data_IF_264688407289
#
_entry.id   IF_264688407289
#
_cell.length_a   1.000
_cell.length_b   1.000
_cell.length_c   1.000
_cell.angle_alpha   90.00
_cell.angle_beta   90.00
_cell.angle_gamma   90.00
#
_symmetry.space_group_name_H-M   'P 1'
#
loop_
_entity.id
_entity.type
_entity.pdbx_description
1 polymer ?
#
# COMPACT_ATOMS: atom_id res chain seq x y z
N UNK A 1 34.43 -23.57 11.80
CA UNK A 1 33.58 -24.19 11.26
C UNK A 1 31.70 -23.27 11.37
N UNK A 2 31.95 -22.53 10.40
CA UNK A 2 30.76 -21.38 10.85
C UNK A 2 29.13 -21.93 10.43
N UNK A 3 28.34 -22.39 10.80
CA UNK A 3 27.26 -23.10 11.02
C UNK A 3 26.51 -22.01 10.36
N UNK A 4 26.19 -21.38 9.18
CA UNK A 4 24.83 -20.93 8.61
C UNK A 4 23.55 -21.53 9.36
N UNK A 5 23.02 -21.39 9.89
CA UNK A 5 21.32 -21.39 9.89
C UNK A 5 20.97 -20.92 8.90
N UNK A 6 20.10 -22.21 8.17
CA UNK A 6 19.43 -22.19 7.09
C UNK A 6 17.95 -21.76 7.91
N UNK A 7 17.16 -20.64 7.28
CA UNK A 7 15.98 -20.19 8.06
C UNK A 7 14.90 -21.34 7.13
N UNK A 8 14.15 -22.27 7.86
CA UNK A 8 13.21 -22.91 7.43
C UNK A 8 12.22 -21.81 6.61
N UNK A 9 12.22 -22.05 5.20
CA UNK A 9 11.50 -21.67 4.33
C UNK A 9 9.98 -21.16 4.50
N UNK A 10 9.68 -20.38 5.30
CA UNK A 10 8.03 -20.28 5.09
C UNK A 10 7.43 -20.49 3.79
N UNK A 11 6.31 -21.31 3.85
CA UNK A 11 6.22 -21.29 3.07
C UNK A 11 5.45 -20.22 2.06
N UNK A 12 5.38 -19.82 1.33
CA UNK A 12 4.78 -18.49 0.51
C UNK A 12 3.38 -18.77 0.63
N UNK A 13 2.62 -17.79 1.23
CA UNK A 13 1.51 -17.86 1.31
C UNK A 13 1.13 -17.10 0.19
N UNK A 14 0.37 -18.00 -0.60
CA UNK A 14 -0.28 -17.08 -1.92
C UNK A 14 -1.34 -16.12 -1.29
N UNK A 15 -1.97 -16.29 -0.31
CA UNK A 15 -3.20 -15.19 0.37
C UNK A 15 -2.83 -13.93 0.46
N UNK A 16 -1.28 -13.63 1.36
CA UNK A 16 -0.30 -12.79 2.00
C UNK A 16 0.32 -12.06 0.62
N UNK A 17 0.19 -12.82 -0.49
CA UNK A 17 1.34 -12.10 -1.84
C UNK A 17 -0.02 -11.62 -2.40
N UNK A 18 -1.43 -11.85 -2.74
CA UNK A 18 -2.31 -11.36 -2.93
C UNK A 18 -2.80 -9.93 -2.06
N UNK A 19 -3.34 -10.27 -0.95
CA UNK A 19 -3.23 -9.14 -0.08
C UNK A 19 -2.41 -8.07 -0.13
N UNK A 20 -1.01 -7.98 -0.52
CA UNK A 20 0.34 -7.30 -0.68
C UNK A 20 0.29 -6.24 -2.17
N UNK A 21 -0.63 -7.31 -2.91
CA UNK A 21 -1.05 -6.70 -4.14
C UNK A 21 -1.62 -5.71 -4.25
N UNK A 22 -3.30 -6.23 -3.69
CA UNK A 22 -4.22 -5.34 -3.73
C UNK A 22 -3.90 -4.12 -2.86
N UNK A 23 -2.87 -3.89 -1.75
CA UNK A 23 -2.93 -3.12 -0.74
C UNK A 23 -1.87 -2.03 -1.98
N UNK A 24 -1.34 -2.77 -2.68
CA UNK A 24 -0.41 -1.50 -3.31
C UNK A 24 -0.90 -0.67 -4.40
N UNK A 25 -2.13 -1.70 -5.58
CA UNK A 25 -2.47 -1.53 -6.21
C UNK A 25 -4.19 -0.20 -5.73
N UNK A 26 -4.28 -0.15 -4.54
CA UNK A 26 -4.81 0.68 -3.57
C UNK A 26 -4.41 2.19 -3.00
N UNK A 27 -3.27 1.79 -2.80
CA UNK A 27 -2.37 3.16 -2.59
C UNK A 27 -1.75 3.88 -3.93
N UNK A 28 -1.88 3.18 -5.13
CA UNK A 28 -1.26 3.51 -6.39
C UNK A 28 -2.81 4.67 -6.78
N UNK A 29 -3.60 4.02 -6.51
CA UNK A 29 -5.26 4.74 -6.95
C UNK A 29 -5.99 5.67 -6.60
N UNK A 30 -5.12 5.80 -5.10
CA UNK A 30 -5.51 6.86 -4.45
C UNK A 30 -4.73 8.16 -4.66
N UNK A 31 -3.29 7.93 -4.84
CA UNK A 31 -1.97 8.89 -4.43
C UNK A 31 -1.89 9.72 -6.28
N UNK A 32 -2.47 8.43 -7.35
CA UNK A 32 -2.32 8.89 -8.89
C UNK A 32 -3.50 8.04 -9.85
N UNK A 33 -4.51 9.21 -9.30
CA UNK A 33 -5.18 8.03 -10.10
C UNK A 33 -5.70 8.66 -11.45
N UNK A 34 -4.38 9.19 -11.99
CA UNK A 34 -4.18 9.80 -13.48
C UNK A 34 -4.95 10.65 -14.02
N UNK A 35 -6.50 10.81 -13.46
CA UNK A 35 -7.30 12.24 -13.38
C UNK A 35 -7.78 12.08 -12.45
N UNK A 36 -7.92 13.73 -12.16
CA UNK A 36 -8.53 13.99 -10.64
C UNK A 36 -10.18 14.18 -11.04
N UNK A 37 -10.87 14.08 -12.21
CA UNK A 37 -11.92 14.25 -13.05
C UNK A 37 -12.72 12.66 -12.58
N UNK A 38 -12.20 12.18 -12.55
CA UNK A 38 -12.71 10.84 -12.27
C UNK A 38 -12.21 9.54 -11.15
N UNK A 39 -12.00 10.50 -10.25
CA UNK A 39 -11.94 9.75 -8.61
C UNK A 39 -13.06 9.21 -7.94
N UNK A 40 -12.75 8.01 -7.72
CA UNK A 40 -14.26 7.94 -6.83
C UNK A 40 -14.23 8.67 -5.95
N UNK A 41 -15.51 9.30 -5.48
CA UNK A 41 -15.50 9.86 -4.51
C UNK A 41 -15.74 9.80 -2.86
N UNK A 42 -15.34 8.55 -2.55
CA UNK A 42 -14.81 7.65 -1.12
C UNK A 42 -13.63 8.12 -1.13
N UNK A 43 -12.58 8.14 -2.61
CA UNK A 43 -11.45 7.72 -2.69
C UNK A 43 -10.56 9.35 -2.65
N UNK A 44 -11.23 10.02 -2.24
CA UNK A 44 -11.05 11.63 -2.56
C UNK A 44 -10.39 12.41 -1.05
N UNK A 45 -9.29 12.84 -1.12
CA UNK A 45 -8.50 13.28 0.03
C UNK A 45 -9.24 14.72 0.15
N UNK A 46 -9.47 14.54 1.49
CA UNK A 46 -10.21 16.12 2.10
C UNK A 46 -9.88 17.25 2.07
N UNK A 47 -10.25 17.98 1.82
CA UNK A 47 -9.66 19.38 1.98
C UNK A 47 -8.88 19.54 2.95
N UNK A 48 -7.73 20.11 3.55
CA UNK A 48 -6.53 20.03 4.46
C UNK A 48 -7.28 21.27 5.32
N UNK A 49 -7.82 21.71 6.46
CA UNK A 49 -8.34 22.89 7.12
C UNK A 49 -7.56 23.04 7.87
N UNK A 50 -5.85 23.12 7.90
CA UNK A 50 -5.21 24.15 8.65
C UNK A 50 -5.25 23.61 10.25
N UNK A 51 -3.75 23.26 10.31
CA UNK A 51 -3.05 23.36 11.70
C UNK A 51 -1.55 23.47 11.12
N UNK A 52 -1.10 24.73 10.84
CA UNK A 52 0.11 25.25 10.47
C UNK A 52 0.59 25.66 11.77
N UNK A 53 1.91 24.94 12.61
CA UNK A 53 2.07 25.42 13.37
C UNK A 53 3.53 26.14 13.07
N UNK A 54 2.83 28.02 13.42
CA UNK A 54 3.84 28.49 13.90
C UNK A 54 4.68 28.58 15.01
#
# INVERSE_FOLDING_TARGET
MNTIAVSQQSNRLLSLDIMRGITIAGMILVNDPGSWTYVYPPLRHAVWHGLTPT
#
